data_IF_085684706647
#
_entry.id   IF_085684706647
#
_cell.length_a   1.000
_cell.length_b   1.000
_cell.length_c   1.000
_cell.angle_alpha   90.00
_cell.angle_beta   90.00
_cell.angle_gamma   90.00
#
_symmetry.space_group_name_H-M   'P 1'
#
loop_
_entity.id
_entity.type
_entity.pdbx_description
1 polymer ?
#
# COMPACT_ATOMS: atom_id res chain seq x y z
N UNK A 1 44.06 25.89 -16.45
CA UNK A 1 45.07 25.08 -15.82
C UNK A 1 44.43 23.79 -15.96
N UNK A 2 44.27 23.04 -17.26
CA UNK A 2 43.17 21.76 -17.45
C UNK A 2 44.31 20.79 -17.07
N UNK A 3 43.99 20.00 -15.95
CA UNK A 3 44.76 19.06 -15.00
C UNK A 3 44.14 17.55 -16.11
N UNK A 4 44.88 17.11 -17.19
CA UNK A 4 44.61 16.02 -17.85
C UNK A 4 44.25 14.69 -17.51
N UNK A 5 42.86 14.19 -17.45
CA UNK A 5 42.72 13.02 -16.74
C UNK A 5 43.24 11.53 -17.50
N UNK A 6 44.27 11.45 -18.11
CA UNK A 6 44.97 10.41 -18.05
C UNK A 6 46.01 10.32 -17.12
N UNK A 7 46.50 11.50 -16.05
CA UNK A 7 47.24 10.80 -15.25
C UNK A 7 46.49 10.23 -13.94
N UNK A 8 45.61 10.72 -13.89
CA UNK A 8 44.55 10.03 -12.62
C UNK A 8 44.27 8.38 -12.78
N UNK A 9 44.44 7.94 -14.19
CA UNK A 9 44.21 6.45 -14.72
C UNK A 9 45.85 5.66 -14.83
N UNK A 10 47.01 6.43 -14.79
CA UNK A 10 48.19 5.77 -14.41
C UNK A 10 47.91 5.01 -13.13
N UNK A 11 47.66 5.99 -12.04
CA UNK A 11 48.20 5.72 -10.55
C UNK A 11 47.04 4.60 -9.53
N UNK A 12 46.57 4.05 -10.44
CA UNK A 12 45.80 2.87 -10.43
C UNK A 12 46.62 1.28 -10.46
N UNK A 13 47.25 1.57 -11.49
CA UNK A 13 47.77 0.31 -12.18
C UNK A 13 49.37 -0.09 -11.65
N UNK A 14 50.30 0.97 -10.56
CA UNK A 14 50.95 0.60 -10.23
C UNK A 14 50.95 0.31 -9.06
N UNK A 15 51.40 -1.34 -8.20
CA UNK A 15 50.74 -1.77 -6.77
C UNK A 15 51.80 -0.89 -6.42
N UNK A 16 51.42 0.33 -5.28
CA UNK A 16 52.37 1.01 -4.77
C UNK A 16 52.17 0.48 -3.31
N UNK A 17 52.61 -0.20 -2.71
CA UNK A 17 52.68 -0.95 -0.95
C UNK A 17 52.40 0.73 -0.40
N UNK A 18 51.26 0.49 0.66
CA UNK A 18 51.19 1.75 1.54
C UNK A 18 52.79 1.42 2.57
N UNK A 19 53.09 2.07 3.21
CA UNK A 19 53.66 2.28 4.59
C UNK A 19 53.03 2.30 5.70
N UNK A 20 53.72 1.89 6.71
CA UNK A 20 53.30 1.38 8.02
C UNK A 20 52.85 2.73 8.73
N UNK A 21 51.42 3.08 9.41
CA UNK A 21 51.29 3.97 10.29
C UNK A 21 51.09 3.47 11.49
N UNK A 22 52.12 4.00 12.41
CA UNK A 22 51.47 3.44 13.83
C UNK A 22 50.49 3.63 14.72
N UNK A 23 49.64 2.83 15.49
CA UNK A 23 48.77 2.65 16.11
C UNK A 23 48.26 4.53 16.95
N UNK A 24 46.96 4.02 16.98
CA UNK A 24 45.76 4.59 18.27
C UNK A 24 45.21 3.52 19.07
N UNK A 25 45.08 4.20 20.29
CA UNK A 25 44.85 2.89 21.41
C UNK A 25 43.30 2.73 21.33
N UNK A 26 42.91 1.49 21.31
CA UNK A 26 41.72 0.48 21.73
C UNK A 26 41.21 1.47 23.20
N UNK A 27 39.72 1.49 23.26
CA UNK A 27 39.24 1.82 24.49
C UNK A 27 38.36 1.33 24.45
N UNK A 28 38.47 -0.18 25.22
CA UNK A 28 37.66 -0.97 25.93
C UNK A 28 36.72 0.05 26.73
N UNK A 29 35.40 0.13 27.07
CA UNK A 29 34.34 0.22 27.40
C UNK A 29 33.49 -1.04 27.98
N UNK A 30 34.10 -2.15 28.45
CA UNK A 30 33.20 -2.58 29.71
C UNK A 30 32.00 -2.87 29.90
N UNK A 31 30.50 -2.91 29.90
CA UNK A 31 30.25 -2.94 30.68
C UNK A 31 28.83 -4.34 30.14
N UNK A 32 29.64 -5.24 30.70
CA UNK A 32 28.73 -6.49 31.25
C UNK A 32 27.72 -6.36 32.62
N UNK A 33 26.40 -6.26 32.26
CA UNK A 33 25.61 -6.62 33.59
C UNK A 33 24.87 -7.82 33.16
N UNK A 34 24.89 -8.66 33.76
CA UNK A 34 23.66 -10.10 33.65
C UNK A 34 22.79 -9.58 33.95
N UNK A 35 21.46 -10.05 33.29
CA UNK A 35 20.34 -10.83 33.29
C UNK A 35 19.97 -11.99 33.06
N UNK A 36 19.76 -12.80 34.11
CA UNK A 36 19.90 -14.32 33.76
C UNK A 36 18.15 -14.36 33.04
N UNK A 37 18.04 -15.94 32.17
CA UNK A 37 17.48 -16.69 32.24
C UNK A 37 16.05 -16.70 33.14
N UNK A 38 15.15 -16.65 32.14
CA UNK A 38 13.26 -17.23 32.55
C UNK A 38 12.78 -17.81 31.19
N UNK A 39 13.84 -19.46 30.84
CA UNK A 39 13.02 -20.10 30.29
C UNK A 39 11.21 -20.73 31.19
N UNK A 40 10.22 -20.33 30.00
CA UNK A 40 9.34 -20.60 30.74
C UNK A 40 8.38 -21.34 29.12
N UNK A 41 8.82 -22.58 28.64
CA UNK A 41 8.18 -23.10 27.90
C UNK A 41 6.67 -23.42 28.27
N UNK A 42 5.95 -22.52 27.62
CA UNK A 42 4.43 -22.18 27.50
C UNK A 42 3.78 -23.64 26.57
N UNK A 43 3.91 -24.65 26.68
CA UNK A 43 2.88 -25.87 25.83
C UNK A 43 1.61 -25.42 25.72
N UNK A 44 1.41 -24.22 24.72
CA UNK A 44 -0.66 -23.88 24.29
C UNK A 44 -1.06 -25.20 23.71
N UNK A 45 -1.72 -25.71 24.32
CA UNK A 45 -2.79 -26.89 24.17
C UNK A 45 -4.32 -26.28 23.88
N UNK A 46 -4.47 -26.00 22.65
CA UNK A 46 -5.21 -24.98 22.18
C UNK A 46 -6.43 -25.96 22.32
N UNK A 47 -6.94 -25.78 23.76
CA UNK A 47 -8.50 -26.38 24.05
C UNK A 47 -9.18 -25.65 23.78
N UNK A 48 -10.89 -25.75 22.40
CA UNK A 48 -11.65 -25.14 21.75
C UNK A 48 -12.65 -25.36 23.46
N UNK A 49 -12.40 -24.53 23.81
CA UNK A 49 -13.59 -23.67 24.57
C UNK A 49 -15.13 -23.65 24.16
N UNK A 50 -16.20 -24.05 23.78
CA UNK A 50 -17.42 -23.74 23.12
C UNK A 50 -17.68 -22.67 24.67
N UNK A 51 -18.49 -21.59 24.09
CA UNK A 51 -18.75 -20.73 24.81
C UNK A 51 -20.19 -21.56 25.05
N UNK A 52 -20.98 -21.61 26.30
CA UNK A 52 -22.18 -21.94 26.23
C UNK A 52 -23.10 -20.62 25.68
N UNK A 53 -23.87 -20.44 24.80
CA UNK A 53 -25.29 -19.43 24.80
C UNK A 53 -25.72 -18.87 25.82
N UNK A 54 -25.61 -17.79 25.61
CA UNK A 54 -26.58 -16.81 26.81
C UNK A 54 -28.10 -16.83 26.58
N UNK A 55 -28.50 -17.23 27.88
CA UNK A 55 -29.85 -17.19 27.81
C UNK A 55 -30.72 -16.15 28.23
N UNK A 56 -31.62 -15.19 27.70
CA UNK A 56 -32.33 -14.32 27.83
C UNK A 56 -33.63 -14.34 27.33
N UNK A 57 -34.64 -14.31 28.10
CA UNK A 57 -36.21 -14.02 28.38
C UNK A 57 -37.72 -14.66 27.81
N UNK A 58 -38.23 -15.21 28.56
CA UNK A 58 -39.52 -15.87 27.60
C UNK A 58 -40.34 -14.86 27.20
N UNK A 59 -40.69 -15.54 26.44
CA UNK A 59 -41.91 -14.87 25.52
C UNK A 59 -42.21 -15.55 24.01
N UNK A 60 -43.20 -16.22 24.29
CA UNK A 60 -44.08 -16.23 22.86
C UNK A 60 -43.59 -17.54 21.86
N UNK A 61 -44.68 -18.78 22.76
CA UNK A 61 -44.48 -19.76 21.91
C UNK A 61 -45.05 -19.87 20.41
N UNK A 62 -44.61 -20.25 19.12
CA UNK A 62 -45.22 -21.39 18.40
C UNK A 62 -44.02 -21.30 17.22
N UNK A 63 -43.67 -22.20 17.11
CA UNK A 63 -43.40 -23.41 15.97
C UNK A 63 -42.09 -23.88 16.07
N UNK A 64 -42.44 -25.12 15.88
CA UNK A 64 -41.37 -26.57 16.48
C UNK A 64 -40.44 -26.09 14.98
N UNK A 65 -38.95 -25.80 15.19
CA UNK A 65 -38.19 -25.55 14.02
C UNK A 65 -37.69 -26.64 14.84
N UNK A 66 -37.88 -27.87 13.88
CA UNK A 66 -37.24 -29.77 13.62
C UNK A 66 -35.60 -29.17 13.70
N UNK A 67 -35.28 -29.13 14.47
CA UNK A 67 -33.48 -29.71 14.97
C UNK A 67 -33.29 -30.70 13.81
N UNK A 68 -32.41 -30.14 12.86
CA UNK A 68 -32.40 -31.24 11.73
C UNK A 68 -30.67 -31.78 12.57
N UNK A 69 -30.72 -32.91 13.14
CA UNK A 69 -29.58 -33.31 13.66
C UNK A 69 -28.54 -34.13 12.01
N UNK A 70 -28.17 -33.30 11.85
CA UNK A 70 -27.29 -33.42 10.86
C UNK A 70 -26.16 -34.96 11.68
N UNK A 71 -27.19 -35.85 10.88
CA UNK A 71 -26.27 -37.08 11.20
C UNK A 71 -24.76 -36.99 10.34
N UNK A 72 -23.85 -37.25 11.10
CA UNK A 72 -22.56 -37.55 10.32
C UNK A 72 -22.50 -38.89 10.10
N UNK A 73 -23.07 -38.67 8.94
CA UNK A 73 -22.82 -40.22 8.32
C UNK A 73 -21.28 -40.86 8.37
N UNK A 74 -21.36 -41.85 8.47
CA UNK A 74 -19.84 -42.97 8.70
C UNK A 74 -18.41 -42.05 7.70
N UNK A 75 -17.72 -42.23 8.64
CA UNK A 75 -16.30 -42.11 8.12
C UNK A 75 -15.88 -42.36 7.04
N UNK A 76 -15.83 -42.24 5.53
CA UNK A 76 -15.70 -42.22 4.51
C UNK A 76 -13.97 -42.57 4.33
N UNK A 77 -13.45 -43.59 4.23
CA UNK A 77 -11.82 -43.55 4.49
C UNK A 77 -11.62 -43.00 3.27
N UNK A 78 -10.31 -41.84 3.49
CA UNK A 78 -9.63 -41.12 2.60
C UNK A 78 -8.40 -41.68 2.80
N UNK A 79 -8.28 -41.42 1.21
CA UNK A 79 -6.31 -41.89 1.24
C UNK A 79 -5.92 -40.76 1.13
N UNK A 80 -4.75 -40.15 1.83
CA UNK A 80 -3.98 -39.15 2.04
C UNK A 80 -2.38 -39.77 0.81
N UNK A 81 -2.88 -38.74 -0.66
CA UNK A 81 -1.43 -38.74 -1.42
C UNK A 81 -1.06 -37.07 -1.09
N UNK A 82 -0.19 -37.32 -1.31
CA UNK A 82 1.19 -36.07 -1.42
C UNK A 82 1.44 -35.34 -2.69
N UNK A 83 0.76 -34.57 -3.81
CA UNK A 83 1.53 -34.47 -4.91
C UNK A 83 2.10 -33.43 -4.42
N UNK A 84 3.61 -33.82 -4.99
CA UNK A 84 4.71 -32.41 -5.14
C UNK A 84 4.26 -31.84 -5.99
N UNK A 85 3.81 -30.50 -5.63
CA UNK A 85 3.53 -29.21 -6.23
C UNK A 85 4.78 -28.42 -5.82
N UNK A 86 4.98 -28.35 -7.56
CA UNK A 86 5.85 -26.78 -7.07
C UNK A 86 5.30 -25.61 -6.64
N UNK A 87 5.08 -25.84 -5.47
CA UNK A 87 4.52 -24.64 -4.78
C UNK A 87 5.64 -23.33 -4.87
N UNK A 88 5.14 -22.26 -5.76
CA UNK A 88 5.00 -21.13 -5.63
C UNK A 88 5.25 -20.93 -3.86
N UNK A 89 5.96 -20.96 -3.64
CA UNK A 89 6.20 -20.35 -2.25
C UNK A 89 6.52 -19.07 -2.78
N UNK A 90 5.81 -18.16 -2.88
CA UNK A 90 5.90 -16.49 -2.55
C UNK A 90 6.54 -16.40 -1.98
N UNK A 91 6.92 -17.10 -1.00
CA UNK A 91 7.56 -16.52 0.56
C UNK A 91 9.22 -15.93 0.32
N UNK A 92 9.84 -16.62 -0.51
CA UNK A 92 11.28 -16.68 -0.37
C UNK A 92 12.38 -16.45 -1.42
N UNK A 93 11.85 -16.22 -2.70
CA UNK A 93 12.81 -15.92 -3.98
C UNK A 93 12.28 -14.81 -4.54
N UNK A 94 11.02 -14.52 -5.02
CA UNK A 94 10.16 -13.62 -5.61
C UNK A 94 9.40 -12.68 -4.51
N UNK A 95 9.13 -12.36 -3.32
CA UNK A 95 8.86 -11.42 -2.71
C UNK A 95 10.00 -10.38 -1.96
N UNK A 96 9.96 -9.32 -2.62
CA UNK A 96 10.34 -8.20 -2.02
C UNK A 96 10.43 -7.86 -0.54
N UNK A 97 10.97 -8.22 0.08
CA UNK A 97 10.73 -7.62 1.62
C UNK A 97 10.06 -6.45 1.72
N UNK A 98 9.92 -6.09 2.61
CA UNK A 98 9.35 -5.10 2.85
C UNK A 98 10.67 -4.23 4.07
N UNK A 99 10.55 -3.16 3.93
CA UNK A 99 12.14 -2.59 4.86
C UNK A 99 11.30 -2.69 6.39
N UNK A 100 12.03 -3.46 7.00
CA UNK A 100 11.70 -3.01 8.75
C UNK A 100 11.88 -1.98 9.48
N UNK A 101 11.05 -0.91 9.32
CA UNK A 101 11.73 0.58 10.08
C UNK A 101 10.80 0.08 11.86
N UNK A 102 11.73 0.86 12.98
CA UNK A 102 11.29 0.61 13.92
C UNK A 102 9.90 1.77 14.26
N UNK A 103 8.93 1.20 14.99
CA UNK A 103 7.81 2.41 15.30
C UNK A 103 7.86 3.78 15.76
N UNK A 104 9.15 3.68 16.72
CA UNK A 104 9.66 5.35 17.06
C UNK A 104 10.20 6.36 15.86
N UNK A 105 10.61 5.49 14.48
CA UNK A 105 11.36 6.06 13.36
C UNK A 105 10.30 6.32 12.66
N UNK A 106 9.27 5.31 13.09
CA UNK A 106 7.59 5.90 11.80
C UNK A 106 7.18 6.76 12.28
N UNK A 107 6.80 6.84 13.66
CA UNK A 107 5.95 8.02 14.08
C UNK A 107 6.72 9.47 13.88
N UNK A 108 7.63 9.42 14.28
CA UNK A 108 9.06 10.63 13.93
C UNK A 108 8.58 11.04 12.32
N UNK A 109 8.39 10.12 11.48
CA UNK A 109 8.35 10.57 10.19
C UNK A 109 6.82 11.33 9.80
N UNK A 110 6.06 10.33 10.43
CA UNK A 110 4.37 10.94 10.12
C UNK A 110 4.39 12.25 10.96
N UNK A 111 4.87 12.33 12.30
CA UNK A 111 4.72 13.67 12.85
C UNK A 111 5.61 14.99 11.78
N UNK A 112 6.47 14.72 11.13
CA UNK A 112 7.37 15.83 10.16
C UNK A 112 6.45 15.56 8.66
N UNK A 113 5.65 14.70 8.51
CA UNK A 113 4.67 14.78 7.24
C UNK A 113 3.64 15.46 7.83
N UNK A 114 3.12 15.47 8.90
CA UNK A 114 1.97 15.96 9.08
C UNK A 114 2.43 17.69 9.50
N UNK A 115 3.64 17.93 9.35
CA UNK A 115 3.81 19.48 9.74
C UNK A 115 4.19 19.73 8.51
N UNK A 116 4.30 19.01 7.27
CA UNK A 116 4.65 19.47 6.03
C UNK A 116 3.55 19.85 5.18
N UNK A 117 2.40 18.90 5.60
CA UNK A 117 1.03 18.63 4.87
C UNK A 117 -0.01 20.08 5.55
N UNK A 118 0.65 20.47 6.69
CA UNK A 118 0.07 21.67 7.20
C UNK A 118 -0.84 22.73 6.13
N UNK A 119 -1.82 23.20 6.34
CA UNK A 119 -2.40 24.05 5.25
C UNK A 119 -3.29 23.77 4.02
N UNK A 120 -2.59 22.68 3.52
CA UNK A 120 -3.05 21.84 2.62
C UNK A 120 -4.64 21.63 2.71
N UNK A 121 -5.39 21.27 3.26
CA UNK A 121 -6.45 20.79 3.96
C UNK A 121 -7.93 22.14 3.56
N UNK A 122 -6.85 23.03 4.08
CA UNK A 122 -7.89 24.34 3.96
C UNK A 122 -7.83 24.98 2.35
N UNK A 123 -6.91 24.97 1.56
CA UNK A 123 -6.84 24.99 0.05
C UNK A 123 -7.70 24.08 -0.43
N UNK A 124 -7.82 22.77 0.17
CA UNK A 124 -8.22 21.99 -0.79
C UNK A 124 -10.02 22.56 -0.56
N UNK A 125 -10.30 22.31 0.72
CA UNK A 125 -12.04 22.55 1.15
C UNK A 125 -12.08 24.37 0.65
N UNK A 126 -11.48 25.56 0.64
CA UNK A 126 -11.20 26.56 -0.03
C UNK A 126 -11.72 26.66 -1.80
N UNK A 127 -10.72 25.97 -2.26
CA UNK A 127 -10.93 25.16 -3.58
C UNK A 127 -12.37 24.49 -3.86
N UNK A 128 -12.88 23.65 -3.42
CA UNK A 128 -14.14 22.97 -3.66
C UNK A 128 -14.86 23.51 -3.12
N UNK A 129 -15.10 24.73 -2.14
CA UNK A 129 -16.19 25.96 -2.03
C UNK A 129 -16.46 26.74 -3.30
N UNK A 130 -15.31 27.05 -3.80
CA UNK A 130 -14.89 27.87 -4.91
C UNK A 130 -15.55 27.47 -6.02
N UNK A 131 -15.28 25.63 -6.27
CA UNK A 131 -16.04 24.91 -7.71
C UNK A 131 -17.56 24.93 -7.47
N UNK A 132 -17.94 24.60 -5.80
CA UNK A 132 -19.61 24.64 -5.99
C UNK A 132 -20.08 26.21 -5.90
N UNK A 133 -19.33 26.94 -6.11
CA UNK A 133 -20.20 28.29 -6.51
C UNK A 133 -20.33 28.42 -8.00
N UNK A 134 -19.32 28.28 -8.67
CA UNK A 134 -19.49 28.45 -9.92
C UNK A 134 -20.07 27.64 -10.42
N UNK A 135 -20.86 26.83 -9.68
CA UNK A 135 -21.87 25.91 -10.61
C UNK A 135 -22.94 26.31 -10.23
N UNK A 136 -23.15 26.61 -9.46
CA UNK A 136 -24.43 27.16 -9.07
C UNK A 136 -24.69 28.82 -9.75
N UNK A 137 -23.47 29.53 -9.97
CA UNK A 137 -23.52 30.57 -11.00
C UNK A 137 -24.56 29.91 -12.45
N UNK A 138 -23.40 29.02 -13.21
CA UNK A 138 -23.62 28.41 -14.27
C UNK A 138 -25.01 27.94 -14.49
N UNK A 139 -25.82 26.98 -13.41
CA UNK A 139 -26.89 26.46 -13.39
C UNK A 139 -28.49 27.42 -13.28
N UNK A 140 -27.88 28.90 -13.01
CA UNK A 140 -29.31 29.69 -12.76
C UNK A 140 -29.06 30.39 -14.18
N UNK A 141 -27.81 30.59 -15.10
CA UNK A 141 -27.98 31.19 -16.24
C UNK A 141 -28.16 30.70 -17.91
N UNK A 142 -28.17 28.82 -17.55
CA UNK A 142 -28.76 28.11 -18.57
C UNK A 142 -30.13 27.28 -18.23
N UNK A 143 -30.96 27.93 -17.12
CA UNK A 143 -32.44 27.00 -16.64
C UNK A 143 -33.47 27.93 -17.46
N UNK A 144 -33.45 28.98 -17.78
CA UNK A 144 -34.16 29.77 -18.90
C UNK A 144 -34.78 29.24 -20.35
N UNK A 145 -34.20 28.62 -21.02
CA UNK A 145 -34.16 28.39 -22.33
C UNK A 145 -35.06 27.12 -22.64
N UNK A 146 -35.08 26.11 -22.17
CA UNK A 146 -35.96 25.14 -22.61
C UNK A 146 -36.93 24.55 -21.26
N UNK A 147 -38.40 24.99 -21.11
CA UNK A 147 -39.31 24.08 -20.82
C UNK A 147 -40.76 24.49 -21.02
N UNK A 148 -41.32 24.50 -22.38
CA UNK A 148 -42.60 24.73 -22.68
C UNK A 148 -43.44 23.28 -21.27
N UNK A 149 -43.62 24.36 -20.80
CA UNK A 149 -45.06 24.16 -19.81
C UNK A 149 -45.33 23.15 -18.56
N UNK A 150 -45.04 23.50 -17.48
CA UNK A 150 -46.37 22.98 -16.35
C UNK A 150 -47.47 23.84 -16.14
N UNK A 151 -48.47 23.16 -16.45
CA UNK A 151 -50.25 22.98 -15.61
C UNK A 151 -50.20 22.77 -14.09
N UNK A 152 -50.09 23.31 -12.70
CA UNK A 152 -50.86 22.89 -11.56
C UNK A 152 -49.69 22.99 -10.55
N UNK A 153 -50.78 24.10 -9.32
CA UNK A 153 -50.85 24.32 -8.53
C UNK A 153 -50.06 24.72 -7.33
N UNK A 154 -49.28 26.08 -7.73
CA UNK A 154 -48.91 26.83 -6.15
C UNK A 154 -49.28 25.72 -4.92
N UNK A 155 -47.89 25.49 -3.93
CA UNK A 155 -48.45 26.02 -2.49
C UNK A 155 -47.16 27.13 -2.23
N UNK A 156 -47.85 28.25 -1.20
CA UNK A 156 -46.67 29.21 -0.77
C UNK A 156 -46.36 28.69 0.90
N UNK A 157 -45.07 28.87 0.56
CA UNK A 157 -44.90 28.85 2.12
C UNK A 157 -43.50 30.48 1.85
N UNK A 158 -43.66 30.73 3.16
CA UNK A 158 -42.95 32.40 2.77
C UNK A 158 -41.62 31.77 3.30
N UNK A 159 -40.93 32.79 2.80
CA UNK A 159 -38.86 33.08 2.54
C UNK A 159 -38.71 33.60 3.85
N UNK A 160 -38.12 33.13 5.21
CA UNK A 160 -37.67 33.78 6.01
C UNK A 160 -36.35 33.86 5.53
N UNK A 161 -35.91 35.56 5.56
CA UNK A 161 -34.62 36.51 5.04
C UNK A 161 -33.64 36.10 6.84
N UNK A 162 -32.88 35.63 6.23
CA UNK A 162 -31.89 35.45 8.23
C UNK A 162 -30.52 36.19 7.40
N UNK A 163 -30.79 37.65 7.67
CA UNK A 163 -29.46 38.30 7.36
C UNK A 163 -28.58 37.96 8.95
N UNK A 164 -27.41 37.55 8.62
CA UNK A 164 -26.25 37.17 9.43
C UNK A 164 -25.00 37.67 8.46
N UNK A 165 -24.50 38.49 8.03
CA UNK A 165 -23.25 39.52 8.23
C UNK A 165 -22.31 38.95 8.92
N UNK A 166 -21.38 38.15 8.79
CA UNK A 166 -20.28 38.40 9.05
C UNK A 166 -18.65 37.77 8.31
N UNK A 167 -18.00 39.38 8.00
CA UNK A 167 -17.23 39.39 6.75
C UNK A 167 -15.87 39.03 7.55
N UNK A 168 -15.26 37.66 7.88
CA UNK A 168 -14.11 37.00 8.02
C UNK A 168 -13.49 36.78 6.43
N UNK A 169 -12.96 38.37 6.19
CA UNK A 169 -12.56 38.26 4.84
C UNK A 169 -10.95 37.95 5.18
N UNK A 170 -10.19 37.16 6.02
CA UNK A 170 -9.06 36.52 5.78
C UNK A 170 -8.98 35.79 4.63
N UNK A 171 -8.95 36.72 3.68
CA UNK A 171 -8.65 35.89 2.43
C UNK A 171 -7.57 35.20 2.23
N UNK A 172 -7.67 33.77 2.41
CA UNK A 172 -6.99 32.90 2.12
C UNK A 172 -6.45 32.72 0.63
N UNK A 173 -4.92 32.80 0.39
CA UNK A 173 -4.13 33.43 -0.57
C UNK A 173 -4.45 32.64 -1.39
N UNK A 174 -4.92 32.90 -2.51
CA UNK A 174 -5.54 32.20 -3.65
C UNK A 174 -4.58 31.33 -4.56
N UNK A 175 -3.54 31.46 -4.79
CA UNK A 175 -1.96 30.37 -4.62
C UNK A 175 -2.45 29.14 -4.16
N UNK A 176 -2.02 28.00 -5.40
CA UNK A 176 -1.86 26.50 -4.35
C UNK A 176 -0.51 26.89 -3.18
N UNK A 177 -0.54 26.18 -2.43
CA UNK A 177 0.63 26.00 -1.74
C UNK A 177 1.36 25.28 -2.90
N UNK A 178 2.99 25.58 -2.64
CA UNK A 178 4.05 25.36 -3.80
C UNK A 178 4.47 23.93 -3.36
N UNK A 179 3.93 23.52 -2.61
CA UNK A 179 3.96 22.03 -1.98
C UNK A 179 3.11 21.17 -2.89
N UNK A 180 1.85 21.33 -3.27
CA UNK A 180 1.19 20.98 -3.82
C UNK A 180 1.42 20.21 -5.20
N UNK A 181 2.29 20.96 -5.65
CA UNK A 181 2.70 20.70 -7.34
C UNK A 181 3.59 19.02 -6.83
N UNK A 182 4.26 18.78 -6.36
CA UNK A 182 5.51 17.90 -5.84
C UNK A 182 4.58 16.36 -5.06
N UNK A 183 3.06 17.10 -4.40
CA UNK A 183 2.93 15.56 -4.18
C UNK A 183 2.12 14.72 -5.29
N UNK A 184 1.94 13.59 -4.50
CA UNK A 184 1.48 12.39 -5.61
C UNK A 184 0.98 11.57 -4.91
N UNK A 185 -0.64 11.29 -4.52
CA UNK A 185 -1.21 10.83 -3.77
C UNK A 185 -2.43 9.98 -4.09
N UNK A 186 -2.69 8.77 -3.24
CA UNK A 186 -3.59 7.81 -3.98
C UNK A 186 -3.30 6.55 -4.73
N UNK A 187 -3.46 5.10 -4.07
CA UNK A 187 -2.74 3.93 -4.95
C UNK A 187 -2.59 4.41 -6.37
N UNK A 188 -3.73 4.08 -7.26
CA UNK A 188 -3.58 4.34 -8.67
C UNK A 188 -2.66 5.67 -9.27
N UNK A 189 -2.54 6.92 -8.74
CA UNK A 189 -1.75 7.70 -9.05
C UNK A 189 -0.57 7.72 -8.58
N UNK A 190 0.33 6.87 -7.45
CA UNK A 190 1.35 6.73 -7.76
C UNK A 190 1.64 5.50 -8.45
N UNK A 191 0.51 4.52 -8.30
CA UNK A 191 1.08 3.41 -9.36
C UNK A 191 1.55 3.46 -11.12
N UNK A 192 0.76 4.36 -11.60
CA UNK A 192 0.77 5.05 -12.70
C UNK A 192 1.89 5.72 -13.43
N UNK A 193 2.34 6.38 -11.95
CA UNK A 193 3.40 7.11 -11.69
C UNK A 193 4.78 6.36 -11.81
N UNK A 194 4.84 5.38 -11.01
CA UNK A 194 5.90 4.39 -10.71
C UNK A 194 6.36 4.06 -12.32
N UNK A 195 5.04 3.38 -13.10
CA UNK A 195 5.01 2.50 -14.09
C UNK A 195 5.53 3.62 -15.45
N UNK A 196 5.29 4.85 -15.48
CA UNK A 196 5.70 5.85 -16.24
C UNK A 196 7.30 5.48 -16.22
N UNK A 197 8.05 6.29 -14.85
CA UNK A 197 9.17 5.81 -14.98
C UNK A 197 9.95 4.97 -14.82
N UNK A 198 9.51 3.36 -14.75
CA UNK A 198 9.85 2.01 -15.39
C UNK A 198 9.65 2.35 -16.87
N UNK A 199 8.80 2.58 -17.56
CA UNK A 199 8.99 2.12 -18.47
C UNK A 199 9.79 3.54 -19.42
N UNK A 200 10.34 4.61 -19.06
CA UNK A 200 10.59 5.47 -19.36
C UNK A 200 12.53 5.25 -19.01
N UNK A 201 12.72 4.32 -18.09
CA UNK A 201 14.23 3.88 -17.65
C UNK A 201 14.06 2.92 -18.74
N UNK A 202 13.28 2.26 -19.41
CA UNK A 202 13.46 0.93 -20.03
C UNK A 202 13.93 1.32 -21.54
N UNK A 203 13.18 2.25 -21.54
CA UNK A 203 13.45 2.93 -23.12
C UNK A 203 14.52 3.51 -22.99
N UNK A 204 15.66 4.14 -21.83
CA UNK A 204 16.80 4.58 -21.75
C UNK A 204 17.58 3.36 -21.90
N UNK A 205 17.57 2.60 -21.24
CA UNK A 205 18.28 1.18 -21.40
C UNK A 205 18.58 0.53 -22.92
N UNK A 206 17.45 0.47 -23.66
CA UNK A 206 17.17 -0.36 -24.90
C UNK A 206 17.51 0.59 -26.28
N UNK A 207 17.87 1.83 -25.93
CA UNK A 207 17.74 2.83 -26.82
C UNK A 207 19.08 3.61 -27.12
N UNK A 208 20.39 3.16 -26.05
CA UNK A 208 21.83 3.92 -25.68
C UNK A 208 22.66 3.94 -26.70
N UNK A 209 22.07 3.55 -27.65
CA UNK A 209 23.49 3.57 -28.94
C UNK A 209 23.43 4.26 -29.94
N UNK A 210 22.37 5.36 -29.63
CA UNK A 210 22.32 6.48 -30.84
C UNK A 210 22.14 7.80 -30.55
N UNK A 211 22.54 8.84 -30.89
CA UNK A 211 22.76 10.22 -31.11
C UNK A 211 22.40 10.94 -29.58
N UNK A 212 23.41 11.85 -29.77
CA UNK A 212 23.67 12.83 -28.83
C UNK A 212 22.83 14.09 -28.82
N UNK A 213 21.72 13.88 -29.67
CA UNK A 213 21.17 15.27 -30.14
C UNK A 213 19.35 15.01 -29.71
N UNK A 214 19.36 14.30 -28.56
CA UNK A 214 18.03 14.52 -27.83
C UNK A 214 17.59 14.91 -26.34
N UNK A 215 18.91 15.79 -25.65
CA UNK A 215 19.20 15.88 -24.72
C UNK A 215 18.24 17.26 -24.09
N UNK A 216 17.17 17.44 -25.42
CA UNK A 216 16.62 18.80 -25.09
C UNK A 216 15.49 18.75 -25.29
N UNK A 217 14.46 17.54 -24.99
CA UNK A 217 13.48 17.04 -24.59
C UNK A 217 12.85 16.44 -23.48
N UNK A 218 14.18 16.07 -22.83
CA UNK A 218 14.15 15.17 -21.62
C UNK A 218 13.98 16.47 -20.31
N UNK A 219 12.72 16.55 -20.51
CA UNK A 219 11.79 17.71 -19.57
C UNK A 219 12.51 16.81 -18.08
N UNK A 220 12.71 17.15 -17.31
CA UNK A 220 13.47 16.59 -15.90
C UNK A 220 12.06 15.87 -15.68
N UNK A 221 11.88 14.81 -15.84
CA UNK A 221 10.79 14.30 -15.01
C UNK A 221 10.88 14.32 -13.95
N UNK A 222 10.04 14.19 -13.08
CA UNK A 222 9.85 14.53 -11.62
C UNK A 222 10.07 12.67 -11.20
N UNK A 223 11.24 12.62 -9.90
CA UNK A 223 11.01 11.64 -9.81
C UNK A 223 10.68 11.28 -8.06
N UNK A 224 10.33 9.91 -8.14
CA UNK A 224 9.58 10.14 -6.68
C UNK A 224 10.88 9.65 -5.71
N UNK A 225 10.93 10.84 -4.45
CA UNK A 225 12.09 10.05 -3.61
C UNK A 225 11.59 9.59 -2.73
N UNK A 226 10.47 10.02 -2.11
CA UNK A 226 9.99 9.30 -0.91
C UNK A 226 8.59 8.41 -0.93
N UNK A 227 8.44 7.39 -0.88
CA UNK A 227 7.06 6.86 -1.11
C UNK A 227 6.76 6.30 0.45
N UNK A 228 5.30 6.78 1.25
CA UNK A 228 5.05 6.44 2.25
C UNK A 228 3.62 5.70 2.01
N UNK A 229 3.50 4.44 2.74
CA UNK A 229 1.97 3.83 2.60
C UNK A 229 1.60 3.39 3.99
N UNK A 230 0.53 3.51 4.32
CA UNK A 230 -0.22 3.34 5.33
C UNK A 230 -0.90 1.84 5.41
N UNK A 231 0.27 0.76 5.62
CA UNK A 231 -0.11 -0.63 5.17
C UNK A 231 -0.62 -1.02 6.70
N UNK A 232 -0.97 -0.61 7.81
CA UNK A 232 -1.73 -1.24 8.88
C UNK A 232 -3.07 -0.74 8.86
N UNK A 233 -3.36 -0.20 8.19
CA UNK A 233 -4.69 0.56 7.96
C UNK A 233 -5.80 0.16 6.63
N UNK A 234 -4.57 -0.35 5.84
CA UNK A 234 -5.35 -1.13 4.37
C UNK A 234 -5.46 -2.50 5.26
N UNK A 235 -7.15 -2.90 4.60
CA UNK A 235 -7.74 -3.88 4.44
C UNK A 235 -8.56 -4.47 3.19
N UNK A 236 -8.09 -5.25 2.45
CA UNK A 236 -7.28 -6.38 2.59
C UNK A 236 -5.67 -5.27 2.47
N UNK A 237 -4.64 -5.90 2.67
CA UNK A 237 -3.26 -5.69 2.17
C UNK A 237 -2.94 -5.62 0.88
N UNK A 238 -3.41 -6.37 0.32
CA UNK A 238 -3.04 -6.90 -1.24
C UNK A 238 -3.11 -5.69 -2.19
N UNK A 239 -4.15 -4.68 -1.60
CA UNK A 239 -4.65 -4.26 -2.58
C UNK A 239 -3.05 -2.80 -2.73
N UNK A 240 -2.39 -3.09 -1.76
CA UNK A 240 -0.43 -2.12 -1.81
C UNK A 240 0.61 -3.20 -1.98
N UNK A 241 0.33 -4.79 -2.11
CA UNK A 241 1.36 -5.35 -1.90
C UNK A 241 2.01 -5.59 -3.42
N UNK A 242 2.04 -4.37 -4.40
CA UNK A 242 2.38 -5.02 -5.90
C UNK A 242 3.48 -3.36 -5.78
N UNK A 243 3.25 -2.24 -4.70
CA UNK A 243 4.26 -1.22 -4.79
C UNK A 243 5.52 -1.13 -4.16
N UNK A 244 6.22 -2.17 -3.31
CA UNK A 244 7.50 -2.60 -3.12
C UNK A 244 7.99 -3.10 -4.35
N UNK A 245 7.50 -3.89 -5.03
CA UNK A 245 7.65 -4.30 -6.61
C UNK A 245 8.17 -3.06 -7.37
N UNK A 246 7.24 -2.42 -7.74
CA UNK A 246 7.70 -1.31 -8.36
C UNK A 246 8.57 -0.80 -8.11
N UNK A 247 8.98 -0.07 -7.37
CA UNK A 247 9.89 0.61 -6.26
C UNK A 247 11.07 -0.14 -6.49
N UNK A 248 11.23 -1.84 -6.41
CA UNK A 248 12.43 -1.98 -6.43
C UNK A 248 13.23 -2.15 -7.41
N UNK A 249 12.26 -2.15 -8.49
CA UNK A 249 12.23 -2.67 -10.42
C UNK A 249 12.83 -1.53 -10.75
N UNK A 250 12.05 0.31 -10.47
CA UNK A 250 12.56 1.29 -10.04
C UNK A 250 14.35 1.30 -10.37
N UNK A 251 14.09 1.47 -8.75
CA UNK A 251 15.31 1.22 -8.28
C UNK A 251 16.58 0.80 -8.92
N UNK A 252 16.19 -0.75 -9.55
CA UNK A 252 17.56 -1.20 -10.08
C UNK A 252 17.59 -0.66 -11.73
N UNK A 253 16.66 -0.06 -12.26
CA UNK A 253 16.40 0.81 -13.30
C UNK A 253 17.15 2.12 -13.52
N UNK A 254 16.99 2.62 -12.41
CA UNK A 254 17.11 4.48 -12.84
C UNK A 254 18.02 4.82 -12.94
N UNK A 255 19.61 4.24 -12.95
CA UNK A 255 20.99 4.20 -13.46
C UNK A 255 21.66 4.98 -12.04
N UNK A 256 22.86 4.86 -12.02
CA UNK A 256 23.95 5.55 -10.68
C UNK A 256 23.35 7.07 -10.37
N UNK A 257 22.56 8.00 -11.33
CA UNK A 257 22.57 9.31 -11.64
C UNK A 257 21.59 10.01 -10.81
N UNK A 258 20.49 8.90 -10.88
CA UNK A 258 19.16 9.19 -9.76
C UNK A 258 19.66 9.13 -8.62
N UNK A 259 19.00 9.46 -7.66
CA UNK A 259 18.08 9.31 -6.34
C UNK A 259 17.26 7.94 -5.93
N UNK A 260 17.80 7.30 -4.90
CA UNK A 260 16.63 5.64 -4.84
C UNK A 260 15.28 6.63 -4.52
N UNK A 261 14.59 5.91 -4.83
CA UNK A 261 12.74 5.97 -4.36
C UNK A 261 12.89 5.13 -2.84
N UNK A 262 13.03 5.76 -2.08
CA UNK A 262 12.73 5.18 0.00
C UNK A 262 11.35 4.70 -0.09
N UNK A 263 10.90 3.53 0.02
CA UNK A 263 9.45 3.08 0.72
C UNK A 263 9.40 3.08 1.89
N UNK A 264 8.61 3.58 2.90
CA UNK A 264 8.61 3.90 4.16
C UNK A 264 6.99 3.24 4.63
N UNK A 265 7.21 2.30 5.49
CA UNK A 265 5.88 1.39 5.77
C UNK A 265 5.83 2.82 7.39
N UNK A 266 4.25 3.31 7.17
CA UNK A 266 3.84 4.21 8.26
C UNK A 266 2.99 3.19 9.26
N UNK A 267 2.73 4.28 10.62
CA UNK A 267 2.33 3.34 11.66
C UNK A 267 0.72 3.34 11.59
N UNK A 268 0.23 2.91 12.55
CA UNK A 268 -1.19 2.44 12.31
C UNK A 268 -1.88 3.70 13.00
N UNK A 269 -2.86 4.15 11.98
CA UNK A 269 -3.76 5.73 12.11
C UNK A 269 -3.69 6.54 11.41
N UNK A 270 -2.04 5.88 10.96
CA UNK A 270 -1.72 7.12 9.66
C UNK A 270 -2.58 7.71 8.64
N UNK A 271 -3.53 6.37 8.26
CA UNK A 271 -4.00 6.86 6.71
C UNK A 271 -4.99 7.63 7.19
N UNK A 272 -5.46 8.15 8.38
CA UNK A 272 -6.94 8.95 9.13
C UNK A 272 -5.81 10.45 9.24
N UNK A 273 -4.72 10.20 9.94
CA UNK A 273 -4.33 11.52 10.06
C UNK A 273 -2.96 12.00 9.33
N UNK A 274 -3.07 11.62 8.08
CA UNK A 274 -2.50 11.93 6.80
C UNK A 274 -3.46 12.75 5.43
N UNK A 275 -4.96 11.87 5.63
CA UNK A 275 -6.23 12.63 4.82
C UNK A 275 -6.58 13.73 5.69
N UNK A 276 -6.73 13.56 7.07
CA UNK A 276 -7.19 14.96 7.48
C UNK A 276 -6.47 15.72 7.34
N UNK A 277 -4.87 15.84 7.35
CA UNK A 277 -4.05 17.13 7.08
C UNK A 277 -3.81 17.37 5.44
N UNK A 278 -4.13 16.37 4.99
CA UNK A 278 -4.50 16.65 3.15
C UNK A 278 -5.40 16.88 2.71
N UNK A 279 -6.87 17.33 3.16
CA UNK A 279 -8.34 17.19 3.01
C UNK A 279 -8.75 16.53 2.03
N UNK A 280 -8.43 14.96 2.31
CA UNK A 280 -9.24 13.72 1.59
C UNK A 280 -9.71 12.67 2.29
N UNK A 281 -10.77 12.35 2.40
CA UNK A 281 -11.30 11.03 2.41
C UNK A 281 -10.52 10.00 3.20
N UNK A 282 -9.46 9.49 2.87
CA UNK A 282 -8.74 8.30 2.69
C UNK A 282 -7.46 8.68 1.85
N UNK A 283 -6.17 8.38 2.48
CA UNK A 283 -4.91 8.64 2.44
C UNK A 283 -4.15 7.26 2.07
N UNK A 284 -3.85 5.73 1.77
CA UNK A 284 -3.50 5.12 1.46
C UNK A 284 -2.28 5.36 1.43
N UNK A 285 -1.81 5.84 -0.11
CA UNK A 285 -0.12 6.02 0.06
C UNK A 285 0.33 7.84 -0.78
N UNK A 286 0.92 7.78 -0.10
CA UNK A 286 1.59 9.22 -0.63
C UNK A 286 3.05 9.35 -0.86
N UNK A 287 3.25 10.02 -2.38
CA UNK A 287 4.58 9.77 -2.57
C UNK A 287 5.34 11.59 -2.81
N UNK A 288 5.89 11.79 -2.95
CA UNK A 288 7.25 13.13 -2.58
C UNK A 288 7.93 13.11 -3.67
N UNK A 289 8.08 13.84 -4.76
CA UNK A 289 9.32 14.34 -5.69
C UNK A 289 10.08 14.94 -5.02
N UNK A 290 11.47 14.64 -6.00
CA UNK A 290 12.71 15.34 -5.73
C UNK A 290 12.84 16.82 -5.48
N UNK A 291 12.04 17.31 -6.48
CA UNK A 291 12.03 18.83 -6.20
C UNK A 291 11.62 19.41 -5.24
N UNK A 292 10.69 18.79 -4.47
CA UNK A 292 10.53 19.41 -3.06
C UNK A 292 11.63 19.23 -2.26
N UNK A 293 12.68 20.85 -1.95
CA UNK A 293 14.02 20.74 -1.47
C UNK A 293 13.37 21.21 0.28
N UNK A 294 12.25 21.52 1.03
CA UNK A 294 11.96 22.09 1.96
C UNK A 294 12.03 20.03 3.07
N UNK A 295 11.14 19.64 2.11
CA UNK A 295 11.01 18.40 2.93
C UNK A 295 12.12 17.44 3.15
N UNK A 296 13.32 17.73 2.36
CA UNK A 296 14.55 16.75 2.16
C UNK A 296 15.75 16.91 3.34
N UNK A 297 15.63 17.81 4.64
CA UNK A 297 15.65 18.59 5.83
C UNK A 297 14.92 17.73 7.27
N UNK A 298 13.45 18.13 6.73
CA UNK A 298 13.02 17.44 7.68
C UNK A 298 12.36 16.14 7.47
N UNK A 299 13.07 15.32 6.88
CA UNK A 299 12.72 13.88 6.24
C UNK A 299 14.38 13.33 5.76
N UNK A 300 15.14 13.78 7.04
CA UNK A 300 16.67 13.45 7.05
C UNK A 300 16.55 11.45 8.07
N UNK A 301 15.68 11.74 8.79
CA UNK A 301 15.69 10.01 9.44
C UNK A 301 14.93 9.24 7.94
N UNK A 302 14.45 9.61 7.13
CA UNK A 302 13.70 8.82 5.72
C UNK A 302 15.09 8.23 5.51
N UNK A 303 16.02 8.74 5.09
CA UNK A 303 17.24 8.58 4.35
C UNK A 303 17.82 7.27 4.89
N UNK A 304 17.71 6.86 6.30
CA UNK A 304 18.13 5.68 7.42
C UNK A 304 17.50 4.73 6.93
N UNK A 305 16.15 4.63 6.68
CA UNK A 305 15.53 3.44 5.86
C UNK A 305 16.01 2.77 4.46
N UNK A 306 15.95 1.39 5.34
CA UNK A 306 16.94 0.60 3.67
C UNK A 306 16.14 0.75 2.21
N UNK A 307 16.95 1.01 1.27
CA UNK A 307 16.35 0.90 0.29
C UNK A 307 15.67 -0.67 -0.32
N UNK A 308 14.82 -0.27 -0.85
CA UNK A 308 14.13 -1.62 -1.29
C UNK A 308 14.67 -1.94 -2.73
N UNK A 309 15.26 -2.81 -2.81
CA UNK A 309 15.56 -3.73 -4.05
C UNK A 309 15.60 -4.96 -4.85
N UNK A 310 15.38 -4.94 -5.68
CA UNK A 310 15.08 -6.29 -6.73
C UNK A 310 16.45 -7.03 -7.01
N UNK A 311 17.00 -7.66 -6.27
CA UNK A 311 18.28 -8.82 -6.51
C UNK A 311 18.05 -9.35 -7.61
N UNK A 312 16.93 -9.88 -8.25
CA UNK A 312 16.99 -10.86 -9.30
C UNK A 312 17.03 -10.32 -10.56
N UNK A 313 16.68 -8.37 -10.56
CA UNK A 313 16.58 -7.60 -12.02
C UNK A 313 18.28 -7.14 -11.83
N UNK A 314 19.00 -7.57 -10.98
CA UNK A 314 20.33 -6.52 -11.44
C UNK A 314 20.59 -7.28 -11.90
N UNK A 315 22.05 -5.98 -13.23
CA UNK A 315 22.69 -6.79 -14.58
C UNK A 315 23.40 -7.46 -14.12
N UNK A 316 23.92 -7.28 -12.87
CA UNK A 316 24.71 -8.64 -11.75
C UNK A 316 24.25 -9.54 -10.98
N UNK A 317 23.48 -10.20 -10.68
CA UNK A 317 22.49 -10.91 -9.64
C UNK A 317 23.87 -11.17 -9.03
N UNK A 318 23.70 -11.46 -7.51
CA UNK A 318 24.43 -11.73 -6.66
C UNK A 318 24.23 -13.24 -7.03
N UNK A 319 24.96 -14.11 -7.37
CA UNK A 319 24.58 -15.56 -7.60
C UNK A 319 24.52 -16.33 -6.39
N UNK A 320 23.95 -16.07 -5.56
CA UNK A 320 23.25 -17.23 -4.23
C UNK A 320 21.74 -17.60 -5.40
N UNK A 321 22.21 -18.81 -5.46
CA UNK A 321 21.37 -19.95 -5.74
C UNK A 321 20.10 -19.65 -4.53
N UNK A 322 19.11 -19.22 -4.27
CA UNK A 322 18.48 -19.78 -3.59
C UNK A 322 17.77 -21.25 -3.95
N UNK A 323 18.05 -22.14 -2.42
CA UNK A 323 17.47 -23.77 -2.64
C UNK A 323 16.35 -23.55 -3.42
N UNK A 324 16.00 -24.82 -3.92
CA UNK A 324 14.55 -24.55 -4.21
C UNK A 324 13.69 -25.34 -2.93
N UNK A 325 12.92 -24.66 -2.55
CA UNK A 325 11.97 -25.51 -1.39
C UNK A 325 10.45 -25.81 -2.22
N UNK A 326 10.85 -27.32 -2.10
CA UNK A 326 9.91 -28.43 -2.78
C UNK A 326 8.59 -28.65 -1.66
N UNK A 327 7.65 -27.48 -1.24
CA UNK A 327 6.27 -28.18 -0.52
C UNK A 327 5.86 -29.41 -1.12
N UNK A 328 5.65 -30.39 0.11
CA UNK A 328 4.46 -31.47 -0.16
C UNK A 328 2.92 -30.62 0.17
N UNK A 329 2.22 -30.63 -0.51
CA UNK A 329 0.49 -30.27 0.09
C UNK A 329 -0.02 -31.33 0.45
N UNK A 330 -0.30 -31.62 1.59
CA UNK A 330 -1.39 -33.03 1.40
C UNK A 330 -2.78 -32.99 0.91
N UNK A 331 -2.99 -33.70 0.33
CA UNK A 331 -4.38 -33.84 -0.54
C UNK A 331 -5.26 -35.13 -0.05
N UNK A 332 -6.45 -34.48 -0.07
CA UNK A 332 -7.34 -35.64 0.28
C UNK A 332 -7.73 -36.09 -0.42
N UNK A 333 -7.82 -36.99 -1.14
CA UNK A 333 -8.64 -38.17 -2.43
C UNK A 333 -9.35 -39.00 -1.77
N UNK A 334 -11.22 -38.67 -2.17
CA UNK A 334 -11.46 -39.68 -1.84
C UNK A 334 -11.58 -41.40 -2.40
N UNK A 335 -11.29 -42.63 -1.44
CA UNK A 335 -10.79 -43.85 -1.78
C UNK A 335 -11.46 -43.82 -3.15
N UNK A 336 -13.08 -44.19 -2.85
CA UNK A 336 -14.21 -44.20 -3.75
C UNK A 336 -14.58 -42.79 -4.75
N UNK A 337 -13.85 -42.79 -5.80
CA UNK A 337 -14.17 -41.69 -6.48
C UNK A 337 -15.87 -41.93 -7.17
N UNK A 338 -16.29 -42.99 -7.44
CA UNK A 338 -17.43 -43.66 -8.05
C UNK A 338 -18.63 -43.27 -6.42
N UNK A 339 -18.10 -43.37 -5.08
CA UNK A 339 -19.32 -43.13 -4.36
C UNK A 339 -19.06 -41.79 -3.79
N UNK A 340 -18.04 -41.21 -3.46
CA UNK A 340 -17.82 -39.66 -3.38
C UNK A 340 -18.59 -38.67 -4.95
N UNK A 341 -18.38 -39.22 -6.14
CA UNK A 341 -19.63 -38.70 -6.88
C UNK A 341 -21.08 -38.70 -6.95
N UNK A 342 -21.34 -40.20 -6.49
CA UNK A 342 -22.78 -40.68 -6.47
C UNK A 342 -23.31 -39.69 -5.11
N UNK A 343 -22.64 -39.52 -4.37
CA UNK A 343 -23.00 -38.37 -2.42
C UNK A 343 -22.95 -36.97 -3.10
N UNK A 344 -22.35 -36.24 -3.97
CA UNK A 344 -22.22 -35.40 -4.61
C UNK A 344 -23.86 -34.87 -5.34
N UNK A 345 -23.95 -35.98 -6.12
CA UNK A 345 -24.56 -35.91 -7.63
C UNK A 345 -26.22 -35.75 -6.41
N UNK A 346 -26.67 -36.95 -5.03
CA UNK A 346 -27.52 -36.37 -4.72
C UNK A 346 -27.50 -35.53 -3.68
N UNK A 347 -26.89 -34.85 -3.54
CA UNK A 347 -26.81 -33.54 -2.40
C UNK A 347 -26.80 -32.19 -3.14
N UNK A 348 -26.89 -32.63 -4.65
CA UNK A 348 -27.11 -31.59 -5.20
C UNK A 348 -28.68 -31.74 -5.61
N UNK A 349 -29.09 -32.87 -6.32
CA UNK A 349 -30.63 -33.18 -6.39
C UNK A 349 -31.18 -32.45 -5.22
N UNK A 350 -30.86 -32.64 -3.86
CA UNK A 350 -31.53 -32.56 -2.72
C UNK A 350 -31.73 -31.22 -2.47
N UNK A 351 -30.36 -30.80 -2.51
CA UNK A 351 -30.34 -28.78 -2.57
C UNK A 351 -31.35 -28.34 -3.55
N UNK A 352 -31.11 -28.89 -4.95
CA UNK A 352 -31.90 -27.91 -5.98
C UNK A 352 -33.74 -28.04 -5.44
N UNK A 353 -34.05 -29.85 -5.08
CA UNK A 353 -35.10 -29.68 -4.50
C UNK A 353 -35.86 -28.70 -3.54
N UNK A 354 -34.73 -28.42 -2.36
CA UNK A 354 -35.19 -27.38 -1.50
C UNK A 354 -35.54 -25.82 -1.97
N UNK A 355 -34.54 -25.43 -2.78
CA UNK A 355 -34.49 -24.56 -3.77
C UNK A 355 -35.65 -23.88 -4.15
N UNK A 356 -36.07 -25.31 -4.54
CA UNK A 356 -37.89 -25.20 -5.29
C UNK A 356 -38.56 -25.02 -4.59
N UNK A 357 -38.91 -25.64 -3.78
CA UNK A 357 -39.65 -25.66 -2.55
C UNK A 357 -40.07 -24.38 -1.77
N UNK A 358 -38.98 -23.60 -1.04
CA UNK A 358 -38.86 -22.62 -0.74
C UNK A 358 -39.28 -21.45 -1.81
N UNK A 359 -38.91 -21.94 -3.14
CA UNK A 359 -39.40 -20.59 -4.13
C UNK A 359 -40.92 -21.00 -4.25
N UNK A 360 -41.41 -21.54 -3.96
CA UNK A 360 -42.65 -22.39 -4.32
C UNK A 360 -43.57 -21.79 -2.91
N UNK A 361 -43.32 -21.63 -1.69
CA UNK A 361 -43.60 -21.23 -0.40
C UNK A 361 -43.27 -19.55 -0.24
N UNK A 362 -42.93 -19.14 -0.96
CA UNK A 362 -42.85 -17.68 -1.04
C UNK A 362 -43.58 -16.87 -2.12
N UNK A 363 -44.22 -17.94 -3.14
CA UNK A 363 -44.95 -16.92 -4.37
C UNK A 363 -46.50 -17.64 -3.74
#
# INVERSE_FOLDING_TARGET
MSVDADELYRAVKTGIQRPDMPGLPFLYDDNDTAEAQRSSTIKRSQRFILKPPCVQGPGTTRNAKSFLRVCWTTPTEYRGSYPSLLGREEKDMSRISRPSVPPNVQNSILAHLVGILDGIADYQRARCLRARARKKDSATTNGASHCSSPMGLASKHQAFSADTLTDLDTAASSEPPPIFKSLIFGINAVTKYLETQIANCRLKTVFQSSTKDMEQASKEHDTIRYLFVCRADIDPPILIDHLPHLVATYNVLRGSDVPPTILIPLPKGAETTLAQAVGVRRLAVLAIDKKFDVGNERLALANAVPIVTAPWLSSHPARTFVQTHIKQLRTTAPKDMKAAKAARLLARSAAKARRSSEKAACS
#
